data_IF_025702878259
#
_entry.id   IF_025702878259
#
_cell.length_a   1.000
_cell.length_b   1.000
_cell.length_c   1.000
_cell.angle_alpha   90.00
_cell.angle_beta   90.00
_cell.angle_gamma   90.00
#
_symmetry.space_group_name_H-M   'P 1'
#
loop_
_entity.id
_entity.type
_entity.pdbx_description
1 polymer ?
#
# COMPACT_ATOMS: atom_id res chain seq x y z
N UNK A 1 0.29 -25.70 -0.21
CA UNK A 1 1.50 -24.49 -0.76
C UNK A 1 1.55 -24.38 -1.71
N UNK A 2 1.18 -24.25 -3.09
CA UNK A 2 1.83 -24.13 -4.37
C UNK A 2 1.09 -22.59 -4.41
N UNK A 3 -0.41 -22.49 -3.43
CA UNK A 3 -1.22 -20.91 -3.84
C UNK A 3 -0.12 -20.06 -2.95
N UNK A 4 0.28 -20.09 -1.83
CA UNK A 4 0.98 -19.04 -1.24
C UNK A 4 2.18 -18.84 -1.73
N UNK A 5 2.81 -19.73 -2.43
CA UNK A 5 4.48 -19.38 -2.65
C UNK A 5 4.25 -18.60 -4.04
N UNK A 6 3.25 -18.97 -4.80
CA UNK A 6 2.57 -17.69 -6.03
C UNK A 6 2.48 -16.54 -5.25
N UNK A 7 1.33 -16.52 -4.75
CA UNK A 7 1.13 -15.04 -4.11
C UNK A 7 2.17 -14.69 -2.88
N UNK A 8 2.88 -15.17 -2.42
CA UNK A 8 4.38 -14.41 -1.88
C UNK A 8 4.88 -13.98 -3.17
N UNK A 9 5.73 -14.84 -4.36
CA UNK A 9 6.25 -14.35 -5.79
C UNK A 9 5.64 -13.04 -6.42
N UNK A 10 4.28 -13.00 -6.10
CA UNK A 10 3.36 -11.77 -6.63
C UNK A 10 3.44 -10.33 -6.12
N UNK A 11 3.57 -10.65 -4.35
CA UNK A 11 4.01 -9.67 -3.54
C UNK A 11 5.45 -9.45 -3.69
N UNK A 12 6.23 -9.94 -3.71
CA UNK A 12 7.33 -9.42 -4.04
C UNK A 12 7.86 -8.58 -5.09
N UNK A 13 7.40 -9.20 -6.40
CA UNK A 13 7.15 -8.70 -7.95
C UNK A 13 6.52 -7.23 -8.25
N UNK A 14 5.58 -7.44 -7.32
CA UNK A 14 4.56 -6.40 -7.56
C UNK A 14 5.05 -4.95 -6.30
N UNK A 15 5.58 -5.33 -5.27
CA UNK A 15 6.89 -4.29 -4.46
C UNK A 15 8.05 -3.92 -5.42
N UNK A 16 8.97 -4.95 -5.71
CA UNK A 16 9.96 -4.56 -6.97
C UNK A 16 9.77 -3.61 -7.92
N UNK A 17 8.61 -4.31 -8.56
CA UNK A 17 8.46 -3.04 -9.79
C UNK A 17 7.73 -1.74 -9.22
N UNK A 18 6.87 -1.42 -7.85
CA UNK A 18 6.17 -0.11 -7.80
C UNK A 18 7.48 0.32 -7.03
N UNK A 19 8.45 -0.30 -6.62
CA UNK A 19 9.91 0.76 -6.26
C UNK A 19 10.43 0.99 -7.44
N UNK A 20 11.18 0.31 -8.17
CA UNK A 20 11.87 0.50 -9.44
C UNK A 20 10.80 2.08 -10.16
N UNK A 21 9.30 1.67 -10.35
CA UNK A 21 8.81 2.84 -10.81
C UNK A 21 9.12 4.08 -10.01
N UNK A 22 9.36 4.18 -8.47
CA UNK A 22 9.37 5.22 -7.98
C UNK A 22 10.79 5.48 -8.35
N UNK A 23 12.22 4.97 -8.42
CA UNK A 23 13.35 5.01 -8.11
C UNK A 23 13.24 6.30 -9.91
N UNK A 24 12.70 5.24 -10.76
CA UNK A 24 12.78 6.40 -12.20
C UNK A 24 11.85 7.74 -12.24
N UNK A 25 11.23 8.11 -11.21
CA UNK A 25 10.52 8.79 -11.08
C UNK A 25 11.12 9.86 -9.89
N UNK A 26 11.50 9.33 -8.89
CA UNK A 26 12.46 10.38 -7.53
C UNK A 26 13.81 9.77 -7.50
N UNK A 27 15.05 10.02 -8.52
CA UNK A 27 15.95 9.41 -8.40
C UNK A 27 16.50 10.00 -6.88
N UNK A 28 17.03 9.15 -6.14
CA UNK A 28 17.88 9.31 -4.56
C UNK A 28 18.76 10.03 -5.00
N UNK A 29 19.37 10.42 -5.46
CA UNK A 29 20.39 11.88 -5.55
C UNK A 29 20.37 12.95 -5.10
N UNK A 30 18.76 13.30 -5.46
CA UNK A 30 18.24 14.80 -5.48
C UNK A 30 17.62 15.24 -4.43
N UNK A 31 16.95 15.34 -3.28
CA UNK A 31 16.72 15.36 -1.93
C UNK A 31 16.58 14.11 -0.97
N UNK A 32 16.75 14.57 -0.09
CA UNK A 32 16.55 13.81 1.12
C UNK A 32 15.05 13.56 1.73
N UNK A 33 14.20 14.14 1.43
CA UNK A 33 13.01 13.60 1.06
C UNK A 33 12.48 12.40 0.84
N UNK A 34 13.58 11.66 -0.18
CA UNK A 34 13.27 10.59 -1.08
C UNK A 34 13.99 9.09 -0.46
N UNK A 35 14.34 9.50 1.26
CA UNK A 35 14.77 8.20 1.77
C UNK A 35 13.46 7.85 2.53
N UNK A 36 12.94 8.24 2.61
CA UNK A 36 11.48 7.62 3.44
C UNK A 36 10.43 6.26 2.55
N UNK A 37 10.73 6.84 0.92
CA UNK A 37 10.06 6.06 0.30
C UNK A 37 11.08 5.38 -0.17
N UNK A 38 12.24 4.83 -0.27
CA UNK A 38 13.36 4.29 -0.41
C UNK A 38 13.21 3.38 0.89
N UNK A 39 12.95 3.44 2.26
CA UNK A 39 13.14 2.92 3.20
C UNK A 39 11.68 1.71 2.72
N UNK A 40 10.68 2.55 2.68
CA UNK A 40 9.51 1.62 2.95
C UNK A 40 9.55 0.57 1.59
N UNK A 41 10.29 1.17 0.63
CA UNK A 41 10.17 0.32 -0.69
C UNK A 41 11.29 -0.65 0.09
N UNK A 42 12.30 -1.16 0.76
CA UNK A 42 12.86 -2.03 1.09
C UNK A 42 11.80 -2.88 2.06
N UNK A 43 11.57 -2.29 3.10
CA UNK A 43 10.54 -3.02 3.97
C UNK A 43 9.57 -3.82 3.27
N UNK A 44 8.79 -2.93 2.19
CA UNK A 44 8.42 -4.11 1.30
C UNK A 44 8.57 -5.19 0.61
N UNK A 45 9.78 -4.94 -0.20
CA UNK A 45 10.77 -6.38 -0.86
C UNK A 45 10.79 -7.01 0.35
N UNK A 46 11.32 -7.04 1.33
CA UNK A 46 12.08 -7.73 2.30
C UNK A 46 11.11 -8.46 3.36
N UNK A 47 11.00 -7.00 4.08
CA UNK A 47 10.30 -7.14 5.83
C UNK A 47 8.64 -7.91 5.43
N UNK A 48 8.27 -7.55 4.55
CA UNK A 48 6.64 -7.74 4.62
C UNK A 48 6.82 -9.42 4.16
N UNK A 49 7.49 -9.80 2.19
CA UNK A 49 7.81 -11.03 2.68
C UNK A 49 8.02 -12.14 3.63
N UNK A 50 8.88 -11.74 4.28
CA UNK A 50 9.38 -12.35 5.25
C UNK A 50 8.40 -12.75 6.23
N UNK A 51 7.72 -11.67 6.83
CA UNK A 51 6.50 -11.79 7.75
C UNK A 51 5.67 -12.44 7.59
N UNK A 52 5.33 -12.86 6.03
CA UNK A 52 4.19 -13.84 5.34
C UNK A 52 4.95 -15.11 5.29
N UNK A 53 5.56 -15.40 5.28
CA UNK A 53 6.37 -16.60 4.73
C UNK A 53 6.20 -17.30 6.60
N UNK A 54 5.95 -16.61 7.83
CA UNK A 54 5.75 -17.42 9.15
C UNK A 54 4.34 -17.23 9.29
N UNK A 55 4.08 -18.67 9.60
CA UNK A 55 2.38 -18.26 10.07
C UNK A 55 2.69 -17.62 11.45
N UNK A 56 3.16 -17.51 12.66
CA UNK A 56 3.25 -16.61 13.45
C UNK A 56 3.28 -15.37 13.24
N UNK A 57 3.62 -14.70 12.52
CA UNK A 57 4.23 -13.23 12.01
C UNK A 57 3.25 -12.82 10.38
N UNK A 58 2.44 -13.53 10.31
CA UNK A 58 1.31 -12.98 9.44
C UNK A 58 0.23 -11.55 9.54
N UNK A 59 0.34 -11.59 10.24
CA UNK A 59 -0.78 -10.79 11.06
C UNK A 59 0.16 -9.66 11.09
N UNK A 60 1.38 -9.80 11.52
CA UNK A 60 2.08 -8.52 11.34
C UNK A 60 2.45 -7.81 10.65
N UNK A 61 2.73 -8.90 9.34
CA UNK A 61 2.85 -8.80 7.70
C UNK A 61 2.05 -7.81 7.27
N UNK A 62 0.65 -8.66 7.78
CA UNK A 62 -0.67 -7.82 7.01
C UNK A 62 -0.91 -6.53 7.45
N UNK A 63 -0.49 -6.18 8.57
CA UNK A 63 -0.75 -4.95 9.72
C UNK A 63 0.46 -3.45 8.59
N UNK A 64 1.52 -4.42 8.59
CA UNK A 64 2.51 -3.23 8.22
C UNK A 64 2.36 -3.48 6.57
N UNK A 65 1.61 -4.20 5.58
CA UNK A 65 1.50 -4.10 4.32
C UNK A 65 0.69 -2.86 4.35
N UNK A 66 -0.18 -2.94 5.03
CA UNK A 66 -1.82 -1.95 4.59
C UNK A 66 -1.23 -0.68 5.53
N UNK A 67 -0.36 -0.59 5.99
CA UNK A 67 0.42 0.92 6.87
C UNK A 67 0.75 1.66 5.54
N UNK A 68 1.59 0.42 5.22
CA UNK A 68 2.46 1.33 4.05
C UNK A 68 1.67 2.11 3.16
N UNK A 69 0.54 1.27 2.21
CA UNK A 69 -0.09 1.41 1.93
C UNK A 69 -1.01 3.07 2.31
N UNK A 70 -1.70 2.87 3.48
CA UNK A 70 -2.37 3.92 3.33
C UNK A 70 -1.36 5.39 3.44
N UNK A 71 -0.04 5.16 4.24
CA UNK A 71 1.03 6.30 4.30
C UNK A 71 1.27 6.70 2.55
N UNK A 72 1.74 5.68 1.80
CA UNK A 72 1.85 6.01 0.68
C UNK A 72 0.50 6.52 0.16
N UNK A 73 -0.53 6.59 0.09
CA UNK A 73 -1.78 6.80 -0.54
C UNK A 73 -1.43 8.00 -0.15
N UNK A 74 -1.16 8.51 1.05
CA UNK A 74 -1.10 9.87 1.74
C UNK A 74 -0.51 10.87 1.17
N UNK A 75 0.33 10.28 0.96
CA UNK A 75 1.97 11.31 0.65
C UNK A 75 1.98 11.39 -1.12
N UNK A 76 1.24 9.87 -1.13
CA UNK A 76 0.89 10.46 -3.28
C UNK A 76 0.02 11.38 -4.06
N UNK A 77 -0.92 11.21 -2.56
CA UNK A 77 -2.14 12.21 -3.07
C UNK A 77 -1.60 13.62 -2.66
N UNK A 78 -1.00 13.87 -1.61
CA UNK A 78 -0.44 14.98 -1.04
C UNK A 78 0.61 15.40 -2.57
N UNK A 79 1.14 15.01 -2.88
CA UNK A 79 2.18 15.34 -3.93
C UNK A 79 1.58 15.79 -5.35
N UNK A 80 0.57 14.79 -5.97
CA UNK A 80 -0.20 14.87 -6.69
C UNK A 80 -1.35 16.38 -6.67
N UNK A 81 -1.52 16.60 -5.96
CA UNK A 81 -2.31 17.82 -5.42
C UNK A 81 -1.39 19.05 -5.25
N UNK A 82 -0.21 19.00 -5.20
CA UNK A 82 1.05 20.05 -5.14
C UNK A 82 1.74 20.28 -6.58
N UNK A 83 1.35 18.94 -7.69
CA UNK A 83 1.95 18.84 -8.86
C UNK A 83 1.09 18.66 -9.97
N UNK A 84 0.25 20.16 -9.53
CA UNK A 84 -1.22 19.32 -10.99
C UNK A 84 -0.36 19.42 -12.27
N UNK A 85 -1.09 18.49 -12.99
CA UNK A 85 -0.39 18.32 -14.56
C UNK A 85 -0.80 19.47 -15.39
N UNK A 86 -0.58 20.61 -16.01
CA UNK A 86 -1.01 21.30 -16.84
C UNK A 86 -1.21 20.70 -18.46
N UNK A 87 -1.91 20.64 -19.15
CA UNK A 87 -3.26 21.09 -18.74
C UNK A 87 -4.15 19.92 -17.99
N UNK A 88 -5.09 19.79 -17.66
CA UNK A 88 -5.96 19.10 -16.78
C UNK A 88 -7.15 18.84 -17.90
N UNK A 89 -6.27 17.32 -18.49
CA UNK A 89 -7.49 16.36 -19.21
C UNK A 89 -7.15 14.80 -18.43
N UNK A 90 -8.38 14.36 -19.08
CA UNK A 90 -7.98 12.90 -17.81
C UNK A 90 -7.22 12.01 -18.19
N UNK A 91 -6.38 11.85 -19.37
CA UNK A 91 -5.45 11.46 -19.37
C UNK A 91 -4.15 11.88 -18.75
N UNK A 92 -3.76 13.48 -18.48
CA UNK A 92 -2.93 13.94 -17.64
C UNK A 92 -3.11 13.69 -16.22
N UNK A 93 -4.63 13.30 -16.15
CA UNK A 93 -4.91 12.70 -14.57
C UNK A 93 -4.92 11.51 -13.92
N UNK A 94 -5.25 10.19 -15.16
CA UNK A 94 -4.93 9.51 -14.94
C UNK A 94 -3.53 8.56 -15.07
N UNK A 95 -2.70 9.22 -16.26
CA UNK A 95 -0.93 8.90 -16.52
C UNK A 95 -0.09 9.94 -15.92
N UNK A 96 -0.32 11.08 -15.83
CA UNK A 96 0.17 12.11 -15.45
C UNK A 96 0.75 12.73 -13.77
N UNK A 97 -0.04 12.06 -13.09
CA UNK A 97 -0.52 11.89 -11.56
C UNK A 97 -0.02 10.45 -11.06
N UNK A 98 0.33 10.50 -9.89
CA UNK A 98 0.97 9.35 -9.04
C UNK A 98 -0.90 8.15 -8.70
N UNK A 99 -1.67 8.55 -9.46
CA UNK A 99 -2.79 7.79 -9.57
C UNK A 99 -2.88 6.28 -10.13
N UNK A 100 -1.78 6.12 -11.24
CA UNK A 100 -1.47 4.70 -11.67
C UNK A 100 -0.41 4.20 -10.18
N UNK A 101 0.35 4.87 -9.74
CA UNK A 101 1.53 4.15 -8.49
C UNK A 101 0.44 3.65 -7.48
N UNK A 102 -0.62 4.59 -6.75
CA UNK A 102 -1.36 4.17 -5.80
C UNK A 102 -2.32 2.78 -6.54
N UNK A 103 -2.81 2.90 -7.41
CA UNK A 103 -3.76 1.56 -8.16
C UNK A 103 -2.88 0.65 -7.85
N UNK A 104 -1.24 0.22 -7.71
CA UNK A 104 0.00 -0.67 -8.14
C UNK A 104 0.18 -1.06 -6.62
N UNK A 105 0.02 0.05 -5.45
CA UNK A 105 0.27 0.18 -4.35
C UNK A 105 -0.94 -0.99 -3.91
N UNK A 106 -1.96 -0.51 -3.92
CA UNK A 106 -3.43 -1.57 -3.66
C UNK A 106 -3.51 -2.59 -4.29
N UNK A 107 -3.26 -2.78 -5.76
CA UNK A 107 -2.76 -4.20 -5.72
C UNK A 107 -2.05 -4.85 -5.06
N UNK A 108 -0.59 -4.76 -4.65
CA UNK A 108 -0.12 -4.86 -3.44
C UNK A 108 -0.74 -5.32 -2.14
N UNK A 109 -1.48 -4.71 -1.90
CA UNK A 109 -2.10 -4.75 -0.58
C UNK A 109 -3.15 -6.20 -0.50
N UNK A 110 -3.91 -5.90 -2.05
CA UNK A 110 -4.92 -7.32 -1.93
C UNK A 110 -4.21 -8.19 -2.10
N UNK A 111 -2.64 -8.72 -2.64
CA UNK A 111 -1.78 -9.98 -2.41
C UNK A 111 -1.99 -10.26 -1.15
N UNK A 112 -1.13 -8.87 -0.12
CA UNK A 112 -1.33 -9.57 0.81
C UNK A 112 -2.31 -9.60 1.86
N UNK A 113 -3.44 -9.30 1.49
CA UNK A 113 -4.58 -9.60 2.25
C UNK A 113 -5.25 -11.48 2.10
N UNK A 114 -5.52 -11.19 0.07
CA UNK A 114 -5.30 -12.83 -0.33
C UNK A 114 -4.21 -14.00 0.78
N UNK A 115 -3.21 -13.76 0.95
CA UNK A 115 -2.03 -14.31 1.93
C UNK A 115 -2.39 -14.29 3.37
N UNK A 116 -2.47 -13.55 3.97
CA UNK A 116 -3.03 -13.49 5.27
C UNK A 116 -4.25 -14.48 5.57
N UNK A 117 -5.52 -13.71 4.39
CA UNK A 117 -6.74 -14.62 4.17
C UNK A 117 -6.80 -16.27 4.37
N UNK A 118 -6.13 -16.82 3.55
CA UNK A 118 -5.55 -17.79 2.83
C UNK A 118 -4.95 -18.55 4.08
N UNK A 119 -4.18 -17.84 4.62
CA UNK A 119 -3.25 -19.00 5.83
C UNK A 119 -4.45 -18.81 7.11
N UNK A 120 -4.70 -17.72 7.93
CA UNK A 120 -5.68 -17.59 9.07
C UNK A 120 -7.69 -18.10 9.13
N UNK A 121 -7.75 -18.02 7.93
CA UNK A 121 -9.35 -18.67 7.55
C UNK A 121 -9.32 -19.93 6.90
N UNK A 122 -8.54 -19.66 5.99
CA UNK A 122 -7.92 -20.96 4.73
C UNK A 122 -8.96 -20.56 3.59
N UNK A 123 -9.06 -21.37 2.65
CA UNK A 123 -10.31 -21.32 1.30
C UNK A 123 -11.23 -21.62 1.82
N UNK A 124 -12.15 -19.98 2.43
CA UNK A 124 -14.05 -20.19 2.90
C UNK A 124 -14.15 -19.84 2.01
N UNK A 125 -15.30 -21.06 1.68
CA UNK A 125 -16.50 -20.71 0.58
C UNK A 125 -17.20 -20.01 1.29
N UNK A 126 -17.89 -19.71 2.45
CA UNK A 126 -18.70 -18.77 3.06
C UNK A 126 -18.70 -17.27 2.90
N UNK A 127 -18.97 -16.23 2.43
CA UNK A 127 -18.86 -15.11 2.06
C UNK A 127 -19.07 -14.37 3.84
N UNK A 128 -18.29 -13.52 4.38
CA UNK A 128 -18.50 -13.26 5.29
C UNK A 128 -19.60 -12.28 5.78
N UNK A 129 -20.54 -12.79 7.13
CA UNK A 129 -21.73 -12.32 7.27
C UNK A 129 -21.80 -10.60 7.55
N UNK A 130 -22.62 -10.25 7.18
CA UNK A 130 -23.35 -8.80 7.09
C UNK A 130 -22.82 -8.37 8.20
N UNK A 131 -22.32 -7.40 8.10
CA UNK A 131 -21.55 -6.67 9.10
C UNK A 131 -20.07 -6.44 9.77
N UNK A 132 -19.75 -7.63 9.58
CA UNK A 132 -18.52 -8.16 9.80
C UNK A 132 -17.16 -7.04 8.60
N UNK A 133 -17.26 -6.49 7.32
CA UNK A 133 -16.68 -6.07 6.40
C UNK A 133 -16.41 -4.51 7.00
N UNK A 134 -16.56 -4.32 8.37
CA UNK A 134 -16.03 -2.82 8.65
C UNK A 134 -15.18 -3.01 9.80
N UNK A 135 -14.66 -4.20 10.28
CA UNK A 135 -13.99 -4.65 11.61
C UNK A 135 -12.56 -5.39 10.78
N UNK A 136 -11.88 -5.51 11.59
CA UNK A 136 -10.54 -6.36 11.24
C UNK A 136 -10.36 -7.82 10.82
N UNK A 137 -10.15 -8.23 9.95
CA UNK A 137 -9.36 -7.53 9.07
C UNK A 137 -10.13 -7.11 7.88
N UNK A 138 -11.07 -6.48 7.61
CA UNK A 138 -11.60 -6.80 6.21
C UNK A 138 -11.26 -4.99 6.06
N UNK A 139 -11.87 -4.84 4.67
CA UNK A 139 -11.56 -3.07 3.86
C UNK A 139 -12.40 -2.31 4.67
N UNK A 140 -13.32 -2.17 5.28
CA UNK A 140 -13.82 -1.03 6.09
C UNK A 140 -13.38 -0.61 7.50
N UNK A 141 -12.30 -1.73 7.93
CA UNK A 141 -11.74 -1.42 8.78
C UNK A 141 -10.11 -0.27 8.28
N UNK A 142 -9.92 -0.94 7.17
CA UNK A 142 -8.88 0.06 6.14
C UNK A 142 -9.15 1.38 5.33
N UNK A 143 -10.11 1.28 5.03
CA UNK A 143 -10.74 2.65 5.02
C UNK A 143 -11.24 3.57 6.20
N UNK A 144 -11.27 3.08 7.13
CA UNK A 144 -12.00 4.16 8.61
C UNK A 144 -10.37 4.08 8.88
N UNK A 145 -8.93 3.58 8.45
CA UNK A 145 -7.85 4.51 9.20
C UNK A 145 -7.14 4.75 8.24
N UNK A 146 -7.29 4.70 6.54
CA UNK A 146 -6.75 5.77 5.49
C UNK A 146 -7.53 7.24 6.09
N UNK A 147 -9.18 7.23 6.16
CA UNK A 147 -9.33 8.39 6.19
C UNK A 147 -8.94 9.04 8.11
N UNK A 148 -8.95 8.22 8.94
CA UNK A 148 -8.30 8.66 10.23
C UNK A 148 -6.79 9.07 9.73
N UNK A 149 -5.96 8.56 9.35
CA UNK A 149 -4.55 8.94 9.72
C UNK A 149 -4.39 10.33 8.36
N UNK A 150 -5.31 10.28 7.14
CA UNK A 150 -5.35 11.58 6.06
C UNK A 150 -6.28 12.65 6.83
N UNK A 151 -6.95 12.49 7.94
CA UNK A 151 -7.32 13.79 8.36
C UNK A 151 -5.79 14.24 9.29
N UNK A 152 -5.35 13.30 10.17
CA UNK A 152 -4.14 13.71 11.23
C UNK A 152 -3.03 14.81 10.69
N UNK A 153 -2.54 13.67 9.29
CA UNK A 153 -2.24 14.15 8.37
C UNK A 153 -2.34 15.31 8.08
N UNK A 154 -3.55 15.94 7.21
CA UNK A 154 -4.18 17.40 6.73
C UNK A 154 -3.94 17.96 7.76
N UNK A 155 -4.09 17.97 9.25
CA UNK A 155 -4.20 18.91 10.21
C UNK A 155 -2.83 18.98 10.63
N UNK A 156 -2.01 18.12 10.74
CA UNK A 156 -0.32 18.41 10.89
C UNK A 156 -0.17 19.44 9.81
N UNK A 157 -0.53 19.21 8.08
CA UNK A 157 0.25 19.62 7.03
C UNK A 157 -0.58 21.36 7.27
N UNK A 158 -1.75 21.49 7.98
CA UNK A 158 -2.41 23.08 8.04
C UNK A 158 -1.50 23.77 9.59
N UNK A 159 -1.50 23.37 10.44
CA UNK A 159 -0.68 23.75 11.57
C UNK A 159 0.42 24.17 11.52
N UNK A 160 1.24 23.10 10.68
CA UNK A 160 2.83 22.85 11.48
C UNK A 160 3.51 23.82 10.05
N UNK A 161 2.92 24.53 9.28
CA UNK A 161 3.16 25.71 8.51
C UNK A 161 3.71 26.50 8.82
#
# INVERSE_FOLDING_TARGET
>A
MHTKKRLLLALILMALGGFLLHLRIHPFAQNSSNLLPIVAGLISIIVIPALFSFRKTIAYGYVLNGLLVIVGTIVMAHYAMAHKPDPLTWRSLLIGTTLADILVLWGKFFIGQALFDLEMFGYDRQPARAGRSWRYPNLGWWFIHLLAIAYIYALGNIWWR
#
